data_IF_617797912674
#
_entry.id   IF_617797912674
#
_cell.length_a   1.000
_cell.length_b   1.000
_cell.length_c   1.000
_cell.angle_alpha   90.00
_cell.angle_beta   90.00
_cell.angle_gamma   90.00
#
_symmetry.space_group_name_H-M   'P 1'
#
loop_
_entity.id
_entity.type
_entity.pdbx_description
1 polymer ?
#
# COMPACT_ATOMS: atom_id res chain seq x y z
N UNK A 1 -13.73 -16.09 3.52
CA UNK A 1 -14.32 -17.34 4.05
C UNK A 1 -15.73 -17.39 4.14
N UNK A 2 -16.35 -17.52 2.75
CA UNK A 2 -17.97 -17.45 2.66
C UNK A 2 -18.51 -19.02 1.99
N UNK A 3 -17.43 -19.79 2.32
CA UNK A 3 -17.73 -21.28 1.55
C UNK A 3 -18.89 -22.00 2.52
N UNK A 4 -18.64 -21.56 3.64
CA UNK A 4 -19.10 -22.40 4.73
C UNK A 4 -18.18 -24.12 5.06
N UNK A 5 -17.06 -23.81 4.66
CA UNK A 5 -15.94 -25.22 4.65
C UNK A 5 -15.46 -25.11 6.06
N UNK A 6 -15.47 -23.79 6.58
CA UNK A 6 -14.58 -23.73 8.23
C UNK A 6 -15.79 -23.03 8.81
N UNK A 7 -16.01 -23.86 9.98
CA UNK A 7 -16.39 -22.98 11.17
C UNK A 7 -16.19 -21.60 11.94
N UNK A 8 -16.76 -20.39 12.15
CA UNK A 8 -16.57 -19.34 12.13
C UNK A 8 -15.69 -19.01 13.22
N UNK A 9 -16.02 -20.30 14.67
CA UNK A 9 -15.85 -19.98 15.49
C UNK A 9 -14.66 -20.31 15.62
N UNK A 10 -14.10 -21.02 14.99
CA UNK A 10 -12.39 -21.86 15.19
C UNK A 10 -11.72 -20.88 14.69
N UNK A 11 -12.61 -20.16 13.49
CA UNK A 11 -11.08 -18.98 12.76
C UNK A 11 -11.13 -17.76 13.84
N UNK A 12 -12.61 -17.86 14.64
CA UNK A 12 -12.25 -16.47 15.71
C UNK A 12 -10.92 -16.93 16.72
N UNK A 13 -10.86 -18.57 17.46
CA UNK A 13 -9.98 -18.67 17.76
C UNK A 13 -8.30 -18.58 17.57
N UNK A 14 -8.20 -18.40 15.95
CA UNK A 14 -7.27 -18.11 15.55
C UNK A 14 -6.66 -16.42 15.24
N UNK A 15 -7.96 -15.73 15.46
CA UNK A 15 -7.61 -14.62 15.84
C UNK A 15 -7.47 -13.98 17.41
N UNK A 16 -7.87 -14.37 18.15
CA UNK A 16 -7.87 -14.31 19.31
C UNK A 16 -6.04 -14.83 20.05
N UNK A 17 -5.82 -16.31 19.26
CA UNK A 17 -4.66 -16.28 19.80
C UNK A 17 -3.33 -15.66 18.89
N UNK A 18 -3.49 -14.80 17.72
CA UNK A 18 -2.56 -14.02 16.63
C UNK A 18 -2.41 -12.22 18.26
N UNK A 19 -4.10 -12.16 18.18
CA UNK A 19 -3.78 -10.76 18.85
C UNK A 19 -3.50 -10.95 20.68
N UNK A 20 -3.48 -11.94 21.19
CA UNK A 20 -2.78 -12.45 22.51
C UNK A 20 -1.52 -12.51 22.44
N UNK A 21 -0.99 -12.79 21.20
CA UNK A 21 0.65 -12.86 21.22
C UNK A 21 0.94 -11.69 21.09
N UNK A 22 0.39 -10.83 20.02
CA UNK A 22 0.58 -9.37 19.55
C UNK A 22 0.61 -8.45 20.62
N UNK A 23 -0.28 -8.44 21.59
CA UNK A 23 -0.50 -7.94 23.01
C UNK A 23 0.34 -8.33 23.94
N UNK A 24 0.94 -9.60 24.20
CA UNK A 24 2.01 -10.09 24.71
C UNK A 24 3.46 -9.21 24.14
N UNK A 25 3.65 -9.53 23.33
CA UNK A 25 4.48 -9.05 22.38
C UNK A 25 5.28 -7.44 22.89
N UNK A 26 4.08 -6.68 23.15
CA UNK A 26 4.46 -5.04 23.04
C UNK A 26 4.38 -4.84 24.28
N UNK A 27 3.84 -6.07 25.82
CA UNK A 27 4.30 -5.61 26.76
C UNK A 27 5.40 -5.60 27.69
N UNK A 28 5.29 -4.29 28.05
CA UNK A 28 6.47 -3.51 28.70
C UNK A 28 7.40 -4.58 30.20
N UNK A 29 6.47 -5.23 30.28
CA UNK A 29 6.66 -6.18 31.45
C UNK A 29 7.20 -7.86 31.47
N UNK A 30 6.37 -8.12 30.46
CA UNK A 30 6.73 -9.62 30.27
C UNK A 30 6.75 -9.50 28.23
N UNK A 31 7.14 -8.70 28.02
CA UNK A 31 7.13 -9.23 26.42
C UNK A 31 8.53 -8.29 26.11
N UNK A 32 8.68 -8.32 24.60
CA UNK A 32 10.17 -7.12 24.26
C UNK A 32 9.50 -6.64 22.79
N UNK A 33 9.04 -5.59 23.80
CA UNK A 33 8.58 -4.38 22.58
C UNK A 33 9.64 -4.01 21.12
N UNK A 34 10.36 -4.42 21.07
CA UNK A 34 11.43 -4.24 20.15
C UNK A 34 10.97 -5.19 18.95
N UNK A 35 9.79 -6.10 19.10
CA UNK A 35 9.23 -7.27 17.98
C UNK A 35 8.16 -6.51 17.44
N UNK A 36 7.40 -5.26 18.06
CA UNK A 36 6.63 -5.22 17.63
C UNK A 36 6.35 -5.02 16.16
N UNK A 37 6.85 -4.94 15.30
CA UNK A 37 6.68 -4.96 14.10
C UNK A 37 5.90 -6.52 13.71
N UNK A 38 6.59 -7.72 14.41
CA UNK A 38 5.65 -9.08 14.68
C UNK A 38 4.14 -8.94 15.08
N UNK A 39 3.99 -8.01 15.91
CA UNK A 39 2.34 -8.21 16.66
C UNK A 39 1.90 -7.09 15.77
N UNK A 40 2.45 -6.21 15.03
CA UNK A 40 1.60 -5.23 14.23
C UNK A 40 1.37 -6.32 12.92
N UNK A 41 2.04 -7.45 12.37
CA UNK A 41 0.99 -8.02 11.47
C UNK A 41 0.92 -8.63 11.65
N UNK A 42 0.56 -9.40 12.90
CA UNK A 42 -0.47 -10.65 13.07
C UNK A 42 -1.58 -9.55 13.38
N UNK A 43 -1.74 -8.63 13.67
CA UNK A 43 -3.12 -7.59 13.78
C UNK A 43 -3.30 -7.45 12.44
N UNK A 44 -2.32 -7.20 11.66
CA UNK A 44 -2.55 -6.40 9.97
C UNK A 44 -3.13 -7.68 9.40
N UNK A 45 -2.83 -9.26 9.65
CA UNK A 45 -3.31 -10.36 8.64
C UNK A 45 -5.11 -10.60 9.41
N UNK A 46 -5.32 -10.01 10.39
CA UNK A 46 -6.33 -10.16 10.78
C UNK A 46 -7.10 -9.26 10.35
N UNK A 47 -7.29 -8.04 10.40
CA UNK A 47 -7.48 -6.23 9.59
C UNK A 47 -8.17 -7.02 8.04
N UNK A 48 -6.57 -7.52 7.32
CA UNK A 48 -6.57 -7.78 6.16
C UNK A 48 -7.21 -8.86 5.61
N UNK A 49 -8.14 -9.93 6.64
CA UNK A 49 -9.05 -10.79 5.65
C UNK A 49 -10.17 -10.60 5.83
N UNK A 50 -11.00 -9.44 7.14
CA UNK A 50 -12.26 -8.58 6.74
C UNK A 50 -12.86 -8.19 6.03
N UNK A 51 -12.49 -7.93 4.75
CA UNK A 51 -13.21 -7.76 3.83
C UNK A 51 -13.50 -9.02 3.07
N UNK A 52 -12.75 -9.86 3.08
CA UNK A 52 -13.07 -11.12 2.54
C UNK A 52 -14.46 -12.13 3.20
N UNK A 53 -14.48 -11.43 4.71
CA UNK A 53 -15.25 -12.70 5.41
C UNK A 53 -15.89 -11.93 6.61
N UNK A 54 -15.67 -10.88 7.06
CA UNK A 54 -16.30 -10.07 8.03
C UNK A 54 -17.62 -9.95 8.36
N UNK A 55 -18.43 -10.18 7.04
CA UNK A 55 -19.71 -10.07 6.87
C UNK A 55 -20.38 -11.11 7.66
N UNK A 56 -19.52 -12.28 6.99
CA UNK A 56 -19.98 -13.88 7.87
C UNK A 56 -19.76 -14.25 8.95
N UNK A 57 -18.88 -13.38 9.37
CA UNK A 57 -18.76 -13.66 10.67
C UNK A 57 -19.42 -12.77 11.28
N UNK A 58 -19.86 -11.90 11.46
CA UNK A 58 -20.80 -10.84 12.08
C UNK A 58 -22.25 -11.50 12.17
N UNK A 59 -22.20 -12.27 11.05
CA UNK A 59 -23.68 -12.88 10.83
C UNK A 59 -23.45 -14.04 11.84
N UNK A 60 -22.50 -15.04 11.73
CA UNK A 60 -22.69 -16.19 12.66
C UNK A 60 -22.05 -16.09 13.67
N UNK A 61 -21.21 -15.14 14.18
CA UNK A 61 -20.96 -15.17 15.69
C UNK A 61 -20.25 -13.60 15.98
N UNK A 62 -21.63 -13.33 16.13
CA UNK A 62 -21.48 -11.69 16.47
C UNK A 62 -20.54 -11.10 17.63
N UNK A 63 -21.10 -12.25 18.83
CA UNK A 63 -19.75 -11.27 20.41
C UNK A 63 -18.37 -11.59 20.20
N UNK A 64 -18.46 -12.83 19.45
CA UNK A 64 -16.94 -13.30 19.15
C UNK A 64 -15.96 -12.03 18.53
N UNK A 65 -16.41 -11.72 17.10
CA UNK A 65 -15.87 -10.99 15.94
C UNK A 65 -15.52 -9.16 17.08
N UNK A 66 -17.04 -8.80 17.64
CA UNK A 66 -17.44 -7.95 18.19
C UNK A 66 -15.93 -7.71 19.37
N UNK A 67 -15.62 -8.56 20.41
CA UNK A 67 -14.52 -9.16 21.11
C UNK A 67 -13.03 -9.13 20.38
N UNK A 68 -12.99 -9.76 19.45
CA UNK A 68 -11.95 -9.27 18.40
C UNK A 68 -11.42 -8.47 17.98
N UNK A 69 -12.45 -6.88 17.84
CA UNK A 69 -12.55 -5.78 17.47
C UNK A 69 -12.15 -5.56 18.53
N UNK A 70 -12.76 -5.47 19.52
CA UNK A 70 -12.83 -4.70 21.09
C UNK A 70 -10.95 -4.35 21.27
N UNK A 71 -10.03 -6.01 21.07
CA UNK A 71 -9.21 -5.76 21.50
C UNK A 71 -8.11 -5.97 20.23
N UNK A 72 -8.53 -5.83 19.32
CA UNK A 72 -7.93 -4.71 17.91
C UNK A 72 -7.42 -3.36 18.79
N UNK A 73 -8.47 -2.42 19.19
CA UNK A 73 -8.56 -1.32 19.47
C UNK A 73 -7.53 -1.44 20.57
N UNK A 74 -7.87 -2.09 21.54
CA UNK A 74 -7.26 -2.24 23.00
C UNK A 74 -5.31 -2.51 22.35
N UNK A 75 -4.78 -2.84 21.66
CA UNK A 75 -3.65 -3.78 20.87
C UNK A 75 -2.88 -2.22 20.76
N UNK A 76 -4.27 -1.61 19.94
CA UNK A 76 -3.53 -0.08 19.29
C UNK A 76 -3.29 0.88 20.47
N UNK A 77 -3.97 0.98 21.03
CA UNK A 77 -4.06 2.12 22.73
C UNK A 77 -2.57 1.79 23.22
N UNK A 78 -1.96 0.26 23.24
CA UNK A 78 -0.83 0.08 23.75
C UNK A 78 0.49 0.06 22.95
N UNK A 79 0.31 -0.10 21.78
CA UNK A 79 1.40 -0.30 21.04
C UNK A 79 2.40 1.20 21.17
N UNK A 80 3.56 1.19 20.57
CA UNK A 80 4.31 2.43 20.59
C UNK A 80 4.16 2.98 18.95
N UNK A 81 3.62 3.95 18.70
CA UNK A 81 3.73 4.87 17.62
C UNK A 81 4.73 5.40 17.44
N UNK A 82 5.39 4.67 15.93
CA UNK A 82 6.74 5.05 15.34
C UNK A 82 6.87 5.43 14.21
N UNK A 83 7.08 6.93 14.29
CA UNK A 83 7.03 7.48 12.74
C UNK A 83 8.82 6.98 12.09
N UNK A 84 8.45 6.26 11.15
CA UNK A 84 9.59 6.33 10.37
C UNK A 84 9.83 7.71 9.33
N UNK A 85 10.13 8.19 9.84
CA UNK A 85 10.72 9.76 8.80
C UNK A 85 11.48 9.41 7.61
N UNK A 86 12.25 8.83 7.83
CA UNK A 86 13.03 8.17 7.22
C UNK A 86 13.04 7.76 5.49
N UNK A 87 11.78 6.82 5.89
CA UNK A 87 10.96 5.81 4.16
C UNK A 87 9.94 6.70 4.17
N UNK A 88 9.68 8.01 4.43
CA UNK A 88 8.54 8.86 3.62
C UNK A 88 9.07 9.17 2.28
N UNK A 89 7.68 9.45 1.67
CA UNK A 89 7.92 9.98 0.12
C UNK A 89 7.96 11.75 0.54
N UNK A 90 7.68 11.81 1.66
CA UNK A 90 7.71 13.66 1.17
C UNK A 90 7.99 13.86 3.39
N UNK A 91 8.80 14.88 2.93
CA UNK A 91 9.53 15.58 4.29
C UNK A 91 8.37 16.17 5.01
N UNK A 92 8.00 15.52 6.10
CA UNK A 92 6.66 16.30 7.16
C UNK A 92 7.21 17.85 6.81
N UNK A 93 5.99 18.38 6.11
CA UNK A 93 5.68 19.80 6.51
C UNK A 93 5.22 19.86 8.26
N UNK A 94 5.69 20.73 8.91
CA UNK A 94 5.12 20.71 10.41
C UNK A 94 3.78 20.90 10.13
N UNK A 95 2.96 20.55 9.44
CA UNK A 95 1.03 20.86 8.99
C UNK A 95 0.57 20.54 10.95
N UNK A 96 0.71 21.54 11.61
CA UNK A 96 0.15 21.54 12.88
C UNK A 96 -0.96 20.45 13.12
N UNK A 97 -0.23 19.97 13.87
CA UNK A 97 -1.87 18.95 15.08
C UNK A 97 -1.97 17.35 15.41
N UNK A 98 -2.08 16.55 13.96
CA UNK A 98 -2.49 15.85 13.53
C UNK A 98 -1.36 14.79 13.52
N UNK A 99 -1.33 13.71 14.17
CA UNK A 99 -0.15 13.02 14.11
C UNK A 99 -1.00 12.06 12.60
N UNK A 100 0.37 11.81 11.51
CA UNK A 100 -0.50 11.21 10.71
C UNK A 100 -0.45 9.96 10.71
N UNK A 101 -1.24 8.85 10.70
CA UNK A 101 -1.70 7.73 11.15
C UNK A 101 -1.08 7.20 9.83
N UNK A 102 -0.03 5.38 10.88
CA UNK A 102 0.29 4.66 9.97
C UNK A 102 -0.53 3.95 9.37
N UNK A 103 -0.04 3.03 8.50
CA UNK A 103 -0.55 1.86 7.92
C UNK A 103 -1.82 0.82 8.19
N UNK A 104 -1.49 0.24 10.11
CA UNK A 104 -1.91 -0.34 10.40
C UNK A 104 -3.46 1.19 10.77
N UNK A 105 -2.75 1.94 11.44
CA UNK A 105 -4.34 2.97 11.85
C UNK A 105 -5.30 2.86 10.61
N UNK A 106 -4.74 3.63 9.63
CA UNK A 106 -5.40 3.61 8.50
C UNK A 106 -6.38 2.39 8.14
N UNK A 107 -5.94 1.02 8.03
CA UNK A 107 -6.94 -0.12 7.97
C UNK A 107 -7.60 -0.06 9.04
N UNK A 108 -7.07 0.06 10.14
CA UNK A 108 -8.44 -0.41 11.23
C UNK A 108 -9.76 0.76 11.32
N UNK A 109 -9.23 2.10 10.50
CA UNK A 109 -10.36 2.93 10.55
C UNK A 109 -10.92 2.30 9.31
N UNK A 110 -10.37 2.14 8.16
CA UNK A 110 -11.47 1.75 6.99
C UNK A 110 -12.19 0.50 7.82
N UNK A 111 -11.80 -0.43 8.51
CA UNK A 111 -12.45 -1.55 8.69
C UNK A 111 -13.27 -1.19 9.90
N UNK A 112 -13.17 0.13 10.52
CA UNK A 112 -14.36 0.56 11.32
C UNK A 112 -15.69 1.36 10.51
N UNK A 113 -15.22 1.76 9.65
CA UNK A 113 -15.95 2.18 8.52
C UNK A 113 -16.77 1.10 7.88
N UNK A 114 -16.20 -0.01 7.20
CA UNK A 114 -16.53 -1.18 6.55
C UNK A 114 -17.54 -1.94 7.66
N UNK A 115 -17.27 -1.90 8.92
CA UNK A 115 -18.11 -2.34 9.94
C UNK A 115 -19.72 -1.94 10.61
N UNK A 116 -19.33 -0.23 10.40
CA UNK A 116 -20.36 0.26 10.76
C UNK A 116 -21.19 0.92 9.22
N UNK A 117 -21.11 0.27 8.35
CA UNK A 117 -21.47 0.43 6.63
C UNK A 117 -21.86 -1.40 6.83
N UNK A 118 -22.02 -1.68 7.02
CA UNK A 118 -22.89 -3.21 7.10
C UNK A 118 -22.53 -4.60 6.34
N UNK A 119 -20.81 -4.06 6.34
CA UNK A 119 -19.57 -5.10 5.54
C UNK A 119 -19.96 -5.05 4.29
N UNK A 120 -20.39 -4.41 3.60
CA UNK A 120 -20.70 -4.11 2.04
C UNK A 120 -19.06 -3.95 1.62
N UNK A 121 -18.61 -4.89 0.99
CA UNK A 121 -17.28 -4.86 -0.35
C UNK A 121 -18.36 -5.04 -1.69
N UNK A 122 -17.81 -4.13 -2.54
CA UNK A 122 -18.31 -4.42 -4.06
C UNK A 122 -16.92 -4.67 -4.66
N UNK A 123 -15.74 -4.54 -4.01
CA UNK A 123 -13.79 -4.87 -4.81
C UNK A 123 -14.11 -6.42 -4.51
N UNK A 124 -14.73 -7.59 -3.86
CA UNK A 124 -14.30 -8.86 -3.80
C UNK A 124 -15.41 -9.53 -4.61
N UNK A 125 -14.82 -10.09 -5.22
CA UNK A 125 -15.80 -11.04 -6.49
C UNK A 125 -16.52 -12.20 -5.76
N UNK A 126 -17.32 -12.93 -5.35
CA UNK A 126 -18.36 -13.99 -4.70
C UNK A 126 -18.89 -14.94 -5.71
N UNK A 127 -17.66 -15.56 -6.18
CA UNK A 127 -18.05 -16.95 -7.06
C UNK A 127 -18.82 -17.63 -6.38
N UNK A 128 -18.81 -17.40 -4.96
CA UNK A 128 -19.58 -18.94 -3.96
C UNK A 128 -20.78 -18.56 -4.29
N UNK A 129 -21.65 -17.64 -4.43
CA UNK A 129 -23.24 -17.71 -3.88
C UNK A 129 -23.44 -18.29 -5.73
N UNK A 130 -23.54 -18.39 -6.13
CA UNK A 130 -23.61 -19.31 -7.21
C UNK A 130 -23.62 -20.93 -6.95
N UNK A 131 -23.28 -21.24 -5.78
CA UNK A 131 -22.38 -22.51 -5.44
C UNK A 131 -23.57 -22.85 -3.90
N UNK A 132 -24.45 -21.43 -3.45
CA UNK A 132 -25.09 -21.68 -1.80
C UNK A 132 -25.35 -22.59 -1.52
N UNK A 133 -26.00 -23.19 -2.47
CA UNK A 133 -27.01 -24.41 -1.84
C UNK A 133 -26.38 -25.93 -1.81
N UNK A 134 -24.99 -25.93 -2.65
CA UNK A 134 -24.23 -27.20 -2.00
C UNK A 134 -22.94 -26.80 -1.45
N UNK A 135 -22.89 -25.87 -1.02
CA UNK A 135 -22.05 -25.19 0.35
C UNK A 135 -22.89 -25.30 1.52
N UNK A 136 -23.71 -24.96 1.81
CA UNK A 136 -24.68 -24.94 2.76
C UNK A 136 -24.93 -26.57 3.50
N UNK A 137 -25.17 -27.20 2.24
CA UNK A 137 -25.25 -29.01 2.16
C UNK A 137 -23.88 -29.80 3.02
N UNK A 138 -22.55 -29.04 2.42
CA UNK A 138 -21.50 -29.52 2.94
C UNK A 138 -20.88 -29.52 4.45
N UNK A 139 -19.59 -30.06 4.42
CA UNK A 139 -19.68 -30.51 5.72
C UNK A 139 -18.51 -29.51 6.61
N UNK A 140 -19.02 -29.33 7.01
CA UNK A 140 -17.85 -27.50 7.60
C UNK A 140 -16.54 -28.34 8.55
N UNK A 141 -15.91 -27.71 9.00
CA UNK A 141 -14.67 -28.12 9.57
C UNK A 141 -14.11 -27.21 10.00
N UNK A 142 -13.55 -27.56 11.55
CA UNK A 142 -12.87 -26.72 12.40
C UNK A 142 -11.45 -26.20 12.01
N UNK A 143 -10.85 -25.88 12.34
CA UNK A 143 -9.35 -25.22 11.80
C UNK A 143 -8.99 -25.98 13.43
N UNK A 144 -7.79 -26.37 13.10
CA UNK A 144 -6.71 -27.19 14.38
C UNK A 144 -6.36 -26.02 14.69
N UNK A 145 -5.48 -26.39 16.07
CA UNK A 145 -5.50 -25.37 17.00
C UNK A 145 -3.66 -24.81 16.33
N UNK A 146 -3.81 -23.49 16.80
CA UNK A 146 -2.75 -22.93 15.57
C UNK A 146 -1.87 -22.21 17.13
N UNK A 147 -0.11 -22.61 17.22
CA UNK A 147 0.50 -22.00 17.73
C UNK A 147 1.26 -20.91 17.08
N UNK A 148 1.48 -19.75 18.02
CA UNK A 148 2.25 -18.81 17.19
C UNK A 148 3.66 -18.95 17.57
N UNK A 149 4.92 -18.45 16.74
CA UNK A 149 6.00 -19.35 17.36
C UNK A 149 6.32 -18.34 18.91
N UNK A 150 7.23 -18.83 19.85
CA UNK A 150 7.97 -18.71 20.68
C UNK A 150 7.70 -17.11 21.18
N UNK A 151 7.50 -16.14 21.87
CA UNK A 151 7.92 -14.94 22.54
C UNK A 151 9.64 -14.59 22.18
N UNK A 152 9.58 -13.48 21.69
CA UNK A 152 10.80 -13.04 21.41
C UNK A 152 11.84 -12.77 22.03
N UNK A 153 12.78 -13.25 23.16
CA UNK A 153 13.11 -12.52 24.47
C UNK A 153 13.64 -11.66 24.63
N UNK A 154 13.91 -10.79 25.59
CA UNK A 154 14.84 -9.63 26.20
C UNK A 154 16.18 -9.59 25.26
N UNK A 155 17.37 -8.83 24.97
CA UNK A 155 18.32 -9.14 24.68
C UNK A 155 19.02 -8.97 26.12
N UNK A 156 20.03 -9.67 25.68
CA UNK A 156 21.02 -10.35 27.35
C UNK A 156 21.89 -9.58 27.51
N UNK A 157 21.97 -8.90 26.96
CA UNK A 157 22.58 -6.92 26.91
C UNK A 157 21.55 -6.18 26.91
N UNK A 158 21.24 -5.10 28.18
CA UNK A 158 20.51 -4.33 28.48
C UNK A 158 21.07 -2.78 27.51
N UNK A 159 20.86 -2.78 26.64
CA UNK A 159 21.86 -0.98 25.62
C UNK A 159 20.94 -0.89 24.46
N UNK A 160 21.32 0.07 23.98
CA UNK A 160 20.14 0.65 23.25
C UNK A 160 20.42 0.05 22.01
N UNK A 161 21.85 0.11 21.81
CA UNK A 161 22.21 -1.04 20.26
C UNK A 161 21.90 -2.16 20.30
N UNK A 162 21.73 -2.86 21.41
CA UNK A 162 20.89 -4.23 21.67
C UNK A 162 19.47 -4.53 21.03
N UNK A 163 19.05 -3.15 21.40
CA UNK A 163 17.27 -3.53 21.53
C UNK A 163 17.41 -2.52 19.76
N UNK A 164 17.97 -2.25 19.22
CA UNK A 164 18.03 -1.45 18.33
C UNK A 164 18.46 -2.44 17.09
N UNK A 165 19.14 -3.24 17.57
CA UNK A 165 19.36 -4.33 16.57
C UNK A 165 18.32 -5.75 16.68
N UNK A 166 17.91 -5.87 17.81
CA UNK A 166 16.61 -6.33 17.71
C UNK A 166 15.00 -6.01 16.52
N UNK A 167 15.26 -5.03 16.99
CA UNK A 167 13.85 -4.27 16.45
C UNK A 167 14.27 -4.40 14.59
N UNK A 168 15.59 -3.77 14.06
CA UNK A 168 15.83 -3.91 12.81
C UNK A 168 15.58 -5.43 12.52
N UNK A 169 16.06 -6.78 13.20
CA UNK A 169 15.67 -8.06 13.03
C UNK A 169 14.42 -8.02 12.86
N UNK A 170 13.58 -7.51 13.54
CA UNK A 170 11.95 -7.76 13.84
C UNK A 170 11.18 -7.01 12.41
N UNK A 171 11.74 -5.75 12.02
CA UNK A 171 11.57 -5.71 10.98
C UNK A 171 11.76 -5.63 9.40
N UNK A 172 12.77 -6.68 9.28
CA UNK A 172 13.25 -7.50 8.32
C UNK A 172 12.21 -8.60 8.35
N UNK A 173 12.07 -9.57 9.35
CA UNK A 173 11.64 -10.95 9.09
C UNK A 173 10.14 -10.17 8.94
N UNK A 174 9.37 -9.06 9.76
CA UNK A 174 8.09 -9.03 9.48
C UNK A 174 8.02 -7.17 8.85
N UNK A 175 8.27 -7.16 7.38
CA UNK A 175 8.33 -5.87 6.69
C UNK A 175 6.95 -5.02 7.21
N UNK A 176 6.82 -4.27 7.58
CA UNK A 176 6.03 -3.20 7.47
C UNK A 176 5.42 -2.51 6.60
N UNK A 177 3.65 -2.52 5.84
CA UNK A 177 3.79 -1.15 5.12
C UNK A 177 4.18 -0.30 5.69
N UNK A 178 4.59 0.49 4.33
CA UNK A 178 4.38 2.58 4.63
C UNK A 178 3.43 2.81 3.94
N UNK A 179 3.34 4.22 4.61
CA UNK A 179 2.23 4.66 4.01
C UNK A 179 2.10 4.87 2.64
N UNK A 180 0.44 5.25 2.45
CA UNK A 180 0.17 5.35 1.09
C UNK A 180 0.60 6.66 0.05
N UNK A 181 1.46 6.25 -0.89
CA UNK A 181 1.84 7.27 -1.23
C UNK A 181 0.11 7.92 -1.72
N UNK A 182 -0.38 9.05 -1.41
CA UNK A 182 -1.13 9.69 -1.82
C UNK A 182 -0.54 10.80 -2.85
N UNK A 183 -1.38 10.91 -4.27
CA UNK A 183 -0.79 11.81 -5.42
C UNK A 183 -2.06 12.31 -5.87
N UNK A 184 -3.38 11.98 -5.37
CA UNK A 184 -4.29 12.19 -6.38
C UNK A 184 -5.69 12.88 -4.98
N UNK A 185 -6.29 13.90 -5.30
CA UNK A 185 -7.24 14.23 -4.41
C UNK A 185 -8.22 13.50 -4.68
N UNK A 186 -8.72 13.26 -2.76
CA UNK A 186 -9.85 12.37 -2.69
C UNK A 186 -11.20 12.21 -4.09
N UNK A 187 -11.26 13.54 -4.54
CA UNK A 187 -12.37 13.67 -5.38
C UNK A 187 -12.11 12.91 -6.59
N UNK A 188 -11.04 12.84 -7.22
CA UNK A 188 -10.59 11.49 -8.11
C UNK A 188 -11.02 9.62 -7.46
N UNK A 189 -11.52 9.62 -6.66
CA UNK A 189 -11.36 8.41 -6.03
C UNK A 189 -12.93 8.46 -5.46
N UNK A 190 -13.82 9.69 -5.71
CA UNK A 190 -14.93 9.63 -4.30
C UNK A 190 -16.01 8.81 -4.33
N UNK A 191 -16.21 7.87 -5.31
CA UNK A 191 -16.69 6.33 -5.86
C UNK A 191 -16.25 5.73 -4.85
N UNK A 192 -14.94 5.36 -4.44
CA UNK A 192 -14.75 4.43 -3.66
C UNK A 192 -14.43 4.09 -2.48
N UNK A 193 -15.68 3.21 -2.16
CA UNK A 193 -15.47 3.03 -0.62
C UNK A 193 -14.11 2.99 0.04
N UNK A 194 -13.53 3.23 1.47
CA UNK A 194 -12.32 3.49 1.53
C UNK A 194 -11.66 1.99 2.03
N UNK A 195 -12.44 0.88 2.14
CA UNK A 195 -12.61 -0.74 1.77
C UNK A 195 -12.25 -0.91 0.92
N UNK A 196 -12.93 -0.73 -0.61
CA UNK A 196 -13.10 -1.08 -1.73
C UNK A 196 -10.94 -0.44 -2.28
N UNK A 197 -10.88 0.46 -2.05
CA UNK A 197 -9.51 1.14 -1.96
C UNK A 197 -8.77 0.51 -2.26
N UNK A 198 -8.71 -0.40 -0.62
CA UNK A 198 -7.69 -1.37 -0.05
C UNK A 198 -7.42 -2.43 -0.71
N UNK A 199 -8.93 -3.04 -0.87
CA UNK A 199 -8.71 -4.54 -1.94
C UNK A 199 -7.98 -4.51 -3.34
N UNK A 200 -8.67 -2.88 -3.99
CA UNK A 200 -7.90 -3.19 -5.30
C UNK A 200 -6.73 -2.75 -5.28
N UNK A 201 -6.52 -2.03 -4.14
CA UNK A 201 -4.21 -2.13 -3.93
C UNK A 201 -3.76 -3.11 -3.71
N UNK A 202 -4.60 -4.23 -3.00
CA UNK A 202 -3.76 -5.58 -3.02
C UNK A 202 -4.02 -6.12 -4.32
N UNK A 203 -4.87 -6.31 -4.42
CA UNK A 203 -4.81 -7.11 -6.61
C UNK A 203 -4.05 -6.43 -7.29
N UNK A 204 -3.80 -4.98 -7.28
CA UNK A 204 -2.60 -4.32 -8.21
C UNK A 204 -1.05 -4.74 -7.53
N UNK A 205 -1.10 -5.00 -6.06
CA UNK A 205 0.20 -5.03 -5.74
C UNK A 205 0.52 -7.10 -6.01
N UNK A 206 -0.56 -7.94 -5.50
CA UNK A 206 -0.46 -9.17 -6.10
C UNK A 206 -0.35 -9.25 -7.99
N UNK A 207 -1.01 -8.54 -8.52
CA UNK A 207 -0.59 -8.23 -9.96
C UNK A 207 0.90 -8.09 -10.19
N UNK A 208 1.23 -6.81 -9.89
CA UNK A 208 2.80 -6.43 -9.77
C UNK A 208 3.72 -7.79 -9.50
N UNK A 209 3.23 -8.47 -8.25
CA UNK A 209 3.95 -8.91 -7.42
C UNK A 209 4.19 -10.81 -8.44
N UNK A 210 3.14 -11.30 -9.00
CA UNK A 210 2.84 -12.15 -9.48
C UNK A 210 3.63 -12.31 -10.89
N UNK A 211 3.41 -10.91 -11.59
CA UNK A 211 3.73 -10.97 -13.34
C UNK A 211 4.72 -10.15 -13.93
N UNK A 212 6.05 -9.88 -12.33
CA UNK A 212 7.33 -9.07 -12.37
C UNK A 212 7.70 -9.56 -13.81
N UNK A 213 7.94 -10.78 -14.64
CA UNK A 213 8.50 -11.18 -15.59
C UNK A 213 7.67 -11.33 -16.74
N UNK A 214 6.37 -10.75 -16.54
CA UNK A 214 5.95 -10.58 -17.79
C UNK A 214 4.88 -9.41 -18.10
N UNK A 215 5.58 -8.07 -18.14
CA UNK A 215 4.80 -6.84 -18.40
C UNK A 215 3.96 -6.92 -19.15
N UNK A 216 3.37 -7.67 -20.28
CA UNK A 216 2.15 -7.56 -20.66
C UNK A 216 1.18 -8.32 -20.16
N UNK A 217 1.16 -9.35 -19.85
CA UNK A 217 0.35 -9.88 -19.04
C UNK A 217 -0.06 -9.40 -17.42
N UNK A 218 0.92 -8.21 -16.92
CA UNK A 218 1.05 -7.56 -15.96
C UNK A 218 0.08 -6.50 -16.06
N UNK A 219 -0.20 -5.45 -17.48
CA UNK A 219 -1.07 -4.91 -17.76
C UNK A 219 -2.34 -5.74 -18.32
N UNK A 220 -2.64 -6.44 -18.49
CA UNK A 220 -3.77 -7.45 -19.37
C UNK A 220 -4.82 -7.20 -17.86
N UNK A 221 -3.64 -7.92 -16.81
CA UNK A 221 -4.33 -8.36 -15.45
C UNK A 221 -4.68 -7.22 -14.50
N UNK A 222 -3.81 -6.29 -14.69
CA UNK A 222 -4.13 -4.91 -14.06
C UNK A 222 -5.58 -4.36 -14.57
N UNK A 223 -5.60 -4.33 -16.17
CA UNK A 223 -6.91 -4.06 -16.47
C UNK A 223 -8.00 -4.45 -16.32
N UNK A 224 -7.85 -5.68 -16.06
CA UNK A 224 -9.35 -6.92 -15.89
C UNK A 224 -9.28 -6.92 -14.59
N UNK A 225 -9.29 -6.45 -13.54
CA UNK A 225 -10.03 -6.53 -12.38
C UNK A 225 -11.24 -6.74 -12.71
N UNK A 226 -11.72 -7.92 -11.96
CA UNK A 226 -13.29 -8.10 -11.66
C UNK A 226 -13.97 -7.08 -10.75
N UNK A 227 -13.93 -5.78 -11.02
CA UNK A 227 -14.34 -5.06 -9.77
C UNK A 227 -15.48 -4.01 -10.56
N UNK A 228 -16.65 -3.25 -10.23
CA UNK A 228 -17.58 -2.63 -10.82
C UNK A 228 -17.45 -1.32 -11.23
N UNK A 229 -16.25 -1.14 -10.93
CA UNK A 229 -16.18 0.94 -11.11
C UNK A 229 -14.48 1.08 -11.12
N UNK A 230 -14.52 2.38 -12.01
CA UNK A 230 -13.11 2.63 -12.51
C UNK A 230 -12.08 3.08 -10.98
N UNK A 231 -10.82 2.57 -11.41
CA UNK A 231 -9.95 2.80 -10.74
C UNK A 231 -8.33 3.12 -11.31
N UNK A 232 -8.39 4.04 -12.28
CA UNK A 232 -6.92 3.73 -13.46
C UNK A 232 -6.66 5.33 -12.17
N UNK A 233 -6.67 6.15 -11.50
CA UNK A 233 -5.98 6.97 -10.51
C UNK A 233 -5.43 5.84 -9.54
N UNK A 234 -5.79 5.10 -8.73
CA UNK A 234 -5.54 4.14 -7.94
C UNK A 234 -5.17 3.02 -8.45
N UNK A 235 -4.54 2.68 -9.81
CA UNK A 235 -3.82 1.89 -10.23
C UNK A 235 -2.09 2.61 -10.73
N UNK A 236 -2.77 4.15 -11.46
CA UNK A 236 -1.04 5.08 -11.34
C UNK A 236 -0.68 4.97 -10.23
N UNK A 237 -1.28 5.10 -8.99
CA UNK A 237 -0.81 5.59 -7.60
C UNK A 237 -0.25 4.48 -7.14
N UNK A 238 -0.75 3.07 -7.18
CA UNK A 238 0.04 2.06 -6.85
C UNK A 238 1.21 1.87 -7.50
N UNK A 239 1.10 1.74 -8.91
CA UNK A 239 2.65 1.48 -9.79
C UNK A 239 4.18 2.73 -9.13
N UNK A 240 3.22 3.83 -8.69
CA UNK A 240 4.27 4.74 -8.61
C UNK A 240 4.52 4.96 -7.11
N UNK A 241 3.80 4.48 -6.00
CA UNK A 241 4.09 3.77 -4.84
C UNK A 241 5.31 2.91 -4.71
N UNK A 242 4.60 1.63 -5.62
CA UNK A 242 5.96 0.87 -5.75
C UNK A 242 7.60 1.41 -6.47
N UNK A 243 7.59 2.56 -7.42
CA UNK A 243 8.64 2.74 -8.12
C UNK A 243 9.02 3.73 -7.04
N UNK A 244 8.10 4.07 -6.60
CA UNK A 244 9.11 5.28 -5.21
C UNK A 244 9.07 4.70 -3.96
N UNK A 245 9.27 3.57 -3.56
CA UNK A 245 9.05 2.87 -2.42
C UNK A 245 10.77 2.76 -1.97
N UNK A 246 10.73 3.76 -0.33
CA UNK A 246 11.72 3.55 0.10
C UNK A 246 12.36 2.23 1.15
N UNK A 247 13.50 1.72 1.29
CA UNK A 247 14.68 2.15 0.77
C UNK A 247 15.15 1.95 -0.62
N UNK A 248 14.02 1.05 -1.05
CA UNK A 248 14.28 0.29 -2.60
C UNK A 248 12.67 -0.28 -3.41
N UNK A 249 12.73 -0.24 -4.40
CA UNK A 249 11.94 -0.58 -5.27
C UNK A 249 11.70 -1.97 -5.37
N UNK A 250 10.31 -2.85 -5.28
CA UNK A 250 10.38 -4.38 -5.03
C UNK A 250 11.27 -4.49 -6.38
N UNK A 251 11.09 -4.07 -7.24
CA UNK A 251 11.38 -4.64 -8.56
C UNK A 251 12.17 -3.58 -9.23
N UNK A 252 13.25 -3.82 -10.20
CA UNK A 252 13.64 -2.72 -11.58
C UNK A 252 13.30 -2.12 -11.77
N UNK A 253 13.50 -0.49 -11.47
CA UNK A 253 12.51 0.75 -11.65
C UNK A 253 12.01 0.57 -13.19
N UNK A 254 12.84 0.42 -14.21
CA UNK A 254 12.46 -0.13 -15.50
C UNK A 254 10.96 -0.96 -15.88
N UNK A 255 11.35 -1.88 -14.91
CA UNK A 255 9.87 -2.81 -14.90
C UNK A 255 8.52 -2.08 -14.69
N UNK A 256 8.53 -1.30 -13.78
CA UNK A 256 7.15 -0.25 -13.81
C UNK A 256 7.00 0.44 -14.86
N UNK A 257 7.93 1.33 -15.75
CA UNK A 257 8.61 1.95 -17.10
C UNK A 257 7.27 1.15 -18.15
N UNK A 258 7.79 0.01 -18.20
CA UNK A 258 7.53 -0.93 -19.05
C UNK A 258 5.85 -1.42 -18.99
N UNK A 259 5.31 -1.62 -17.51
CA UNK A 259 4.21 -1.83 -17.43
C UNK A 259 2.93 -0.27 -17.49
N UNK A 260 3.74 0.91 -17.39
CA UNK A 260 2.52 2.13 -17.29
C UNK A 260 2.88 2.36 -18.84
N UNK A 261 3.85 2.13 -19.61
CA UNK A 261 3.76 1.82 -21.19
C UNK A 261 2.72 1.01 -21.74
N UNK A 262 2.63 -0.07 -21.16
CA UNK A 262 1.30 -1.28 -21.99
C UNK A 262 0.32 -0.83 -20.96
N UNK A 263 0.14 -0.49 -20.23
CA UNK A 263 -1.30 0.66 -19.69
C UNK A 263 -1.43 1.16 -20.12
N UNK A 264 -0.59 2.21 -20.46
CA UNK A 264 -1.09 3.40 -21.56
C UNK A 264 -1.43 3.21 -23.38
N UNK A 265 -1.31 2.02 -23.71
CA UNK A 265 -1.50 1.08 -24.86
C UNK A 265 -3.14 0.11 -24.47
N UNK A 266 -2.83 -0.08 -23.59
CA UNK A 266 -4.10 -1.00 -23.13
C UNK A 266 -5.68 0.05 -23.12
N UNK A 267 -5.08 0.92 -22.24
CA UNK A 267 -6.00 1.96 -21.96
C UNK A 267 -6.03 3.41 -22.51
N UNK A 268 -6.23 3.64 -23.86
CA UNK A 268 -5.02 5.18 -24.43
C UNK A 268 -6.02 6.05 -24.90
N UNK A 269 -7.67 6.21 -24.11
CA UNK A 269 -8.49 6.95 -23.73
C UNK A 269 -8.49 7.62 -22.37
N UNK A 270 -7.53 6.90 -21.53
CA UNK A 270 -7.95 7.10 -20.31
C UNK A 270 -6.46 7.42 -19.30
N UNK A 271 -5.46 6.04 -19.63
CA UNK A 271 -5.04 6.02 -18.83
C UNK A 271 -3.41 7.07 -18.61
N UNK A 272 -2.84 7.46 -20.17
CA UNK A 272 -1.87 8.51 -20.37
C UNK A 272 -1.93 10.04 -19.99
N UNK A 273 -4.02 10.31 -19.81
CA UNK A 273 -4.28 11.52 -18.90
C UNK A 273 -3.68 11.47 -17.55
N UNK A 274 -4.06 10.50 -16.69
CA UNK A 274 -4.02 9.60 -15.57
C UNK A 274 -2.31 9.64 -15.14
N UNK A 275 -1.62 9.40 -15.95
CA UNK A 275 -0.12 9.44 -15.38
C UNK A 275 0.40 11.01 -15.72
N UNK A 276 -0.48 11.60 -16.93
CA UNK A 276 -0.02 13.37 -17.38
C UNK A 276 -0.45 13.72 -15.78
N UNK A 277 -1.37 13.27 -15.03
CA UNK A 277 -1.73 13.64 -14.30
C UNK A 277 -1.23 13.37 -12.54
N UNK A 278 -0.41 12.42 -12.59
CA UNK A 278 0.29 12.05 -11.04
C UNK A 278 1.95 12.68 -11.38
N UNK A 279 1.90 12.80 -12.97
CA UNK A 279 3.37 14.03 -12.60
C UNK A 279 3.06 15.06 -12.18
N UNK A 280 2.20 15.92 -12.87
CA UNK A 280 1.99 17.51 -12.59
C UNK A 280 1.81 17.69 -11.01
N UNK A 281 1.21 15.96 -10.58
CA UNK A 281 0.62 16.29 -9.05
C UNK A 281 2.34 16.24 -8.23
N UNK A 282 2.97 14.99 -8.45
CA UNK A 282 4.20 14.59 -7.97
C UNK A 282 5.45 15.78 -8.28
N UNK A 283 5.08 17.11 -9.39
CA UNK A 283 6.00 17.69 -9.40
C UNK A 283 5.58 19.20 -8.67
N UNK A 284 4.54 19.68 -8.72
CA UNK A 284 3.88 20.41 -7.62
C UNK A 284 4.02 20.20 -6.12
N UNK A 285 4.52 19.05 -5.61
CA UNK A 285 5.04 18.58 -3.94
C UNK A 285 6.33 18.31 -4.38
N UNK A 286 7.14 18.53 -5.38
CA UNK A 286 8.43 18.02 -5.47
C UNK A 286 9.76 18.84 -4.75
N UNK A 287 9.30 19.79 -3.65
CA UNK A 287 9.80 20.64 -2.96
C UNK A 287 9.86 19.53 -1.57
N UNK A 288 9.43 18.67 -1.58
CA UNK A 288 8.94 17.85 0.02
C UNK A 288 8.93 16.68 -0.48
N UNK A 289 9.28 16.46 -2.00
CA UNK A 289 9.22 14.60 -2.25
C UNK A 289 10.73 14.61 -1.72
N UNK A 290 10.96 12.91 -0.89
CA UNK A 290 12.33 12.59 -0.74
C UNK A 290 13.06 12.91 -2.06
N UNK A 291 14.72 13.06 -1.64
CA UNK A 291 15.77 13.03 -2.65
C UNK A 291 16.07 11.78 -3.48
N UNK A 292 15.83 10.80 -2.67
CA UNK A 292 15.79 9.18 -3.63
C UNK A 292 14.45 9.56 -4.66
N UNK A 293 13.48 9.68 -4.06
CA UNK A 293 12.14 10.03 -5.03
C UNK A 293 11.83 10.45 -6.22
N UNK A 294 12.31 12.03 -5.82
CA UNK A 294 13.14 12.56 -6.93
C UNK A 294 14.01 12.11 -8.22
N UNK A 295 14.83 11.38 -7.35
CA UNK A 295 15.98 10.91 -8.24
C UNK A 295 15.25 9.92 -9.44
N UNK A 296 14.49 8.64 -9.24
CA UNK A 296 12.96 7.97 -9.46
C UNK A 296 12.58 8.40 -10.57
N UNK A 297 11.97 9.51 -10.07
CA UNK A 297 10.91 10.19 -10.94
C UNK A 297 11.16 10.84 -12.21
N UNK A 298 12.83 11.66 -12.10
CA UNK A 298 13.36 11.80 -12.95
C UNK A 298 13.83 11.00 -14.13
N UNK A 299 14.83 9.99 -13.61
CA UNK A 299 14.91 8.76 -14.27
C UNK A 299 13.52 7.96 -15.21
N UNK A 300 12.92 7.84 -14.21
CA UNK A 300 11.23 7.63 -15.31
C UNK A 300 11.10 8.46 -16.13
N UNK A 301 10.80 9.68 -15.97
CA UNK A 301 9.70 10.66 -16.57
C UNK A 301 10.30 10.78 -18.00
N UNK A 302 11.78 11.22 -17.60
CA UNK A 302 12.98 10.99 -18.91
C UNK A 302 12.65 10.15 -20.00
N UNK A 303 13.21 8.74 -19.38
CA UNK A 303 12.97 7.18 -19.81
C UNK A 303 11.30 7.22 -20.53
N UNK A 304 10.15 7.72 -20.26
CA UNK A 304 9.07 7.43 -20.22
C UNK A 304 9.06 8.78 -21.70
N UNK A 305 8.77 10.01 -21.22
CA UNK A 305 8.78 10.76 -22.29
C UNK A 305 10.13 10.10 -23.94
N UNK A 306 10.92 9.70 -23.86
CA UNK A 306 12.02 9.24 -24.68
C UNK A 306 10.81 7.94 -25.60
N UNK A 307 9.85 6.88 -24.86
CA UNK A 307 9.37 6.39 -25.36
C UNK A 307 7.76 6.98 -26.36
N UNK A 308 7.60 8.33 -25.82
CA UNK A 308 6.45 9.25 -26.45
C UNK A 308 6.85 10.44 -27.28
N UNK A 309 7.95 10.20 -28.26
CA UNK A 309 8.34 10.90 -28.91
C UNK A 309 9.21 12.74 -28.24
N UNK A 310 9.33 12.47 -26.94
CA UNK A 310 9.64 13.68 -25.78
C UNK A 310 8.35 15.07 -26.15
N UNK A 311 7.31 14.58 -26.42
CA UNK A 311 6.60 15.49 -26.36
C UNK A 311 5.69 15.34 -24.75
N UNK A 312 5.64 16.54 -23.90
CA UNK A 312 5.45 17.41 -22.77
C UNK A 312 4.89 18.85 -23.21
N UNK A 313 3.70 19.22 -22.45
CA UNK A 313 3.66 20.44 -22.59
C UNK A 313 4.35 21.27 -21.55
N UNK A 314 5.75 21.89 -22.07
CA UNK A 314 6.52 22.55 -20.98
C UNK A 314 6.14 23.76 -20.88
N UNK A 315 5.26 24.67 -21.58
CA UNK A 315 4.98 25.83 -21.49
C UNK A 315 4.23 25.85 -20.02
N UNK A 316 3.42 24.97 -19.28
CA UNK A 316 2.66 24.78 -18.47
C UNK A 316 3.93 24.63 -16.91
N UNK A 317 4.98 24.81 -17.62
CA UNK A 317 6.27 24.82 -16.13
C UNK A 317 6.99 25.41 -16.75
N UNK A 318 6.58 26.93 -17.23
CA UNK A 318 7.85 27.96 -18.04
C UNK A 318 8.18 28.75 -16.60
N UNK A 319 7.44 28.99 -16.04
CA UNK A 319 7.22 29.68 -14.15
C UNK A 319 8.94 29.16 -13.97
N UNK A 320 8.95 27.65 -14.05
CA UNK A 320 10.51 27.43 -12.84
C UNK A 320 11.72 28.16 -14.03
N UNK A 321 11.56 29.39 -15.03
CA UNK A 321 13.00 30.05 -14.93
C UNK A 321 13.20 31.05 -14.28
N UNK A 322 11.93 31.90 -13.68
CA UNK A 322 11.83 32.72 -13.13
C UNK A 322 12.55 32.36 -11.23
N UNK A 323 12.34 30.75 -11.11
CA UNK A 323 12.86 30.24 -9.68
C UNK A 323 14.48 30.18 -9.38
N UNK A 324 14.80 30.41 -8.71
CA UNK A 324 16.25 30.17 -8.21
C UNK A 324 17.04 28.47 -8.53
N UNK A 325 18.04 28.92 -9.18
CA UNK A 325 18.81 27.75 -9.63
C UNK A 325 18.31 26.34 -8.96
N UNK A 326 18.59 26.73 -7.85
CA UNK A 326 18.70 25.06 -6.88
C UNK A 326 17.45 24.95 -5.96
N UNK A 327 16.21 25.95 -6.86
CA UNK A 327 14.68 25.56 -6.57
C UNK A 327 14.36 23.99 -7.48
N UNK A 328 13.67 22.96 -6.06
CA UNK A 328 13.42 21.83 -6.78
C UNK A 328 12.45 21.32 -7.81
N UNK A 329 12.15 22.23 -8.21
CA UNK A 329 11.12 22.12 -9.71
C UNK A 329 11.57 22.58 -10.97
N UNK A 330 12.78 23.54 -11.02
CA UNK A 330 13.88 23.78 -11.69
C UNK A 330 15.08 22.90 -12.28
N UNK A 331 15.44 22.56 -11.18
CA UNK A 331 16.21 21.29 -11.03
C UNK A 331 16.04 20.17 -11.57
N UNK A 332 14.40 19.36 -11.19
CA UNK A 332 14.05 18.68 -11.50
C UNK A 332 13.69 18.73 -13.54
N UNK A 333 13.50 19.60 -14.02
CA UNK A 333 13.25 20.34 -15.18
C UNK A 333 14.59 20.17 -16.28
N UNK A 334 15.38 20.77 -15.47
CA UNK A 334 17.01 20.41 -15.86
C UNK A 334 17.55 19.20 -16.33
N UNK A 335 17.03 18.55 -14.94
CA UNK A 335 17.85 17.46 -14.63
C UNK A 335 17.16 16.54 -15.93
N UNK A 336 15.85 16.12 -15.89
CA UNK A 336 14.97 15.59 -17.06
C UNK A 336 15.71 16.16 -18.49
N UNK A 337 15.72 17.05 -18.74
CA UNK A 337 15.83 17.63 -20.35
C UNK A 337 17.33 17.08 -20.47
N UNK A 338 18.25 17.18 -19.42
CA UNK A 338 19.59 16.68 -20.05
C UNK A 338 19.87 15.10 -19.68
N UNK A 339 18.69 14.44 -19.16
CA UNK A 339 18.49 12.88 -19.44
C UNK A 339 17.89 13.12 -20.74
N UNK A 340 16.97 13.23 -20.92
CA UNK A 340 16.48 13.30 -22.75
C UNK A 340 17.49 14.05 -23.92
N UNK A 341 18.39 14.38 -23.67
CA UNK A 341 19.44 14.73 -24.69
C UNK A 341 20.33 13.70 -24.83
N UNK A 342 21.08 12.84 -23.51
CA UNK A 342 21.54 11.78 -23.42
C UNK A 342 20.63 10.18 -24.15
N UNK A 343 19.41 10.82 -23.86
CA UNK A 343 18.62 9.63 -24.69
C UNK A 343 18.28 9.94 -26.37
N UNK A 344 18.92 10.82 -26.61
CA UNK A 344 18.72 11.61 -27.55
C UNK A 344 19.67 13.06 -28.43
N UNK A 345 19.23 13.53 -29.15
CA UNK A 345 20.87 14.52 -29.23
C UNK A 345 19.67 16.36 -28.98
N UNK A 346 21.05 16.83 -28.46
CA UNK A 346 21.12 18.09 -28.46
C UNK A 346 19.60 19.31 -29.31
N UNK A 347 20.20 19.56 -30.72
CA UNK A 347 18.93 19.83 -31.58
C UNK A 347 17.90 19.18 -32.05
N UNK A 348 17.32 18.29 -31.42
CA UNK A 348 16.15 17.21 -30.78
C UNK A 348 15.14 18.10 -29.89
N UNK A 349 16.42 17.95 -28.99
CA UNK A 349 15.82 18.53 -27.73
C UNK A 349 15.64 19.92 -27.49
N UNK A 350 16.05 20.41 -28.05
CA UNK A 350 16.02 22.43 -28.27
C UNK A 350 15.09 22.77 -29.02
N UNK A 351 14.18 21.64 -29.99
CA UNK A 351 12.82 21.95 -30.71
C UNK A 351 12.22 22.09 -29.88
#
# INVERSE_FOLDING_TARGET
>A
MCSKVLQPTSLVVVFETLLSSAAITVDEEKGNPSWQARADFYVICILSCLPWGGAELAEQVPEEIERVLVGIQAYLSIRRHTSDSGLSFFEDEESGGDVEKDFLEDLWERIQVLSSNGWKVESVPRPHLSFEAQLVAGKSHEFGPISCPEQPELPSTISAVAYGKQKHDAELKYPQRMRRLNIFPASKTEDLQPIDRFVVEEYLLDVLLFFNGCRKECAAFMVGLPVPFRYEYLMAETIFSQLLLLPQPPFKPIYYTLVIMDLCKALPGAFPAVVAGAVRALFDKIADLDMECRTRLILWFSHHLSNFQFIWPWEEWAYVLDLPKWAPQRVFVQEVLEREVRLSYWDKIKQ
#
